data_IF_327895959046
#
_entry.id   IF_327895959046
#
_cell.length_a   1.000
_cell.length_b   1.000
_cell.length_c   1.000
_cell.angle_alpha   90.00
_cell.angle_beta   90.00
_cell.angle_gamma   90.00
#
_symmetry.space_group_name_H-M   'P 1'
#
loop_
_entity.id
_entity.type
_entity.pdbx_description
1 polymer ?
#
# COMPACT_ATOMS: atom_id res chain seq x y z
N UNK A 1 7.54 -8.78 -1.11
CA UNK A 1 8.43 -9.04 0.35
C UNK A 1 7.88 -9.91 1.20
N UNK A 2 9.08 -10.62 1.82
CA UNK A 2 8.79 -11.66 2.98
C UNK A 2 9.57 -11.37 3.94
N UNK A 3 9.18 -10.76 5.13
CA UNK A 3 9.80 -10.30 6.38
C UNK A 3 9.48 -11.35 7.31
N UNK A 4 10.71 -12.18 8.05
CA UNK A 4 10.25 -12.70 9.56
C UNK A 4 11.23 -12.61 10.80
N UNK A 5 10.95 -12.35 11.39
CA UNK A 5 11.67 -11.83 13.09
C UNK A 5 12.06 -13.11 13.51
N UNK A 6 13.16 -13.84 13.58
CA UNK A 6 13.48 -14.65 14.77
C UNK A 6 13.70 -14.01 15.70
N UNK A 7 13.09 -14.27 17.19
CA UNK A 7 13.68 -13.92 18.47
C UNK A 7 12.67 -13.01 18.98
N UNK A 8 12.72 -12.68 20.73
CA UNK A 8 12.32 -12.29 21.30
C UNK A 8 12.85 -11.01 21.42
N UNK A 9 11.96 -10.04 20.40
CA UNK A 9 12.51 -8.75 20.50
C UNK A 9 11.07 -7.40 20.63
N UNK A 10 11.82 -6.25 21.70
CA UNK A 10 10.76 -5.19 21.86
C UNK A 10 10.14 -4.55 20.47
N UNK A 11 8.94 -4.57 20.76
CA UNK A 11 7.70 -4.03 20.08
C UNK A 11 8.06 -2.75 18.67
N UNK A 12 8.93 -2.40 18.93
CA UNK A 12 10.05 -1.07 18.19
C UNK A 12 10.90 -2.26 17.02
N UNK A 13 11.11 -3.14 16.45
CA UNK A 13 11.76 -3.77 16.36
C UNK A 13 11.20 -5.15 15.39
N UNK A 14 9.98 -5.22 16.03
CA UNK A 14 8.78 -5.69 14.74
C UNK A 14 8.88 -5.24 13.71
N UNK A 15 8.27 -6.30 12.97
CA UNK A 15 8.42 -5.28 11.19
C UNK A 15 6.78 -4.78 11.15
N UNK A 16 6.96 -3.28 11.41
CA UNK A 16 5.53 -2.57 11.15
C UNK A 16 5.52 -2.95 9.81
N UNK A 17 4.54 -2.91 9.30
CA UNK A 17 3.95 -2.74 7.54
C UNK A 17 4.15 -1.97 7.38
N UNK A 18 4.87 -1.24 5.89
CA UNK A 18 5.42 0.06 5.58
C UNK A 18 3.92 0.88 5.09
N UNK A 19 3.41 1.69 6.16
CA UNK A 19 2.18 2.49 5.95
C UNK A 19 2.80 3.38 5.09
N UNK A 20 2.11 4.49 4.64
CA UNK A 20 2.63 5.70 3.88
C UNK A 20 1.36 6.63 3.87
N UNK A 21 1.57 7.08 5.02
CA UNK A 21 0.44 8.17 5.13
C UNK A 21 1.15 10.07 4.28
N UNK A 22 1.66 10.08 3.36
CA UNK A 22 2.22 10.96 2.64
C UNK A 22 1.80 11.41 1.79
N UNK A 23 1.82 12.50 1.05
CA UNK A 23 0.84 12.61 -0.27
C UNK A 23 1.49 11.97 -1.71
N UNK A 24 2.59 11.85 -1.25
CA UNK A 24 3.59 10.76 -2.14
C UNK A 24 3.52 9.63 -2.29
N UNK A 25 4.14 8.87 -3.17
CA UNK A 25 3.49 7.69 -3.47
C UNK A 25 5.58 6.93 -3.31
N UNK A 26 5.57 5.99 -2.06
CA UNK A 26 6.22 5.17 -1.89
C UNK A 26 7.11 3.91 -2.34
N UNK A 27 7.95 3.47 -2.40
CA UNK A 27 7.81 2.07 -3.35
C UNK A 27 7.89 1.15 -1.84
N UNK A 28 7.25 -0.19 -2.43
CA UNK A 28 6.82 -1.20 -1.37
C UNK A 28 6.35 -0.84 0.06
N UNK A 29 5.24 0.47 0.10
CA UNK A 29 4.40 0.78 1.18
C UNK A 29 2.98 0.50 0.43
N UNK A 30 2.46 0.80 2.22
CA UNK A 30 0.84 0.50 1.46
C UNK A 30 0.14 2.13 1.52
N UNK A 31 -0.31 2.72 1.03
CA UNK A 31 -0.55 3.71 1.05
C UNK A 31 -1.94 4.27 1.62
N UNK A 32 -3.20 3.37 1.93
CA UNK A 32 -3.86 3.60 2.84
C UNK A 32 -3.94 2.81 4.26
N UNK A 33 -2.82 2.17 4.11
CA UNK A 33 -2.44 1.50 6.24
C UNK A 33 -2.73 2.96 6.65
N UNK A 34 -2.62 2.92 8.20
CA UNK A 34 -2.57 3.90 9.56
C UNK A 34 -1.13 3.01 9.41
N UNK A 35 -0.22 3.94 10.53
CA UNK A 35 1.11 3.85 10.71
C UNK A 35 0.68 2.59 12.42
N UNK A 36 1.39 1.15 12.03
CA UNK A 36 1.19 0.60 13.57
C UNK A 36 -0.64 0.25 13.45
N UNK A 37 -1.16 0.30 12.06
CA UNK A 37 -2.59 -0.58 12.09
C UNK A 37 -2.29 -2.07 12.33
N UNK A 38 -1.08 -2.69 11.76
CA UNK A 38 -0.96 -4.18 11.22
C UNK A 38 0.42 -4.37 12.13
N UNK A 39 0.83 -5.02 13.27
CA UNK A 39 1.92 -5.39 13.96
C UNK A 39 2.07 -6.89 14.01
N UNK A 40 3.05 -7.51 12.95
CA UNK A 40 3.17 -8.82 12.92
C UNK A 40 4.45 -9.64 13.16
N UNK A 41 4.47 -10.50 13.28
CA UNK A 41 5.88 -11.24 13.59
C UNK A 41 6.15 -11.92 12.37
N UNK A 42 5.95 -12.23 11.63
CA UNK A 42 6.20 -12.80 10.36
C UNK A 42 4.36 -12.10 9.17
N UNK A 43 4.88 -11.61 8.37
CA UNK A 43 4.70 -10.89 6.86
C UNK A 43 4.46 -11.68 5.73
N UNK A 44 3.81 -11.66 4.36
CA UNK A 44 4.20 -11.83 3.30
C UNK A 44 3.55 -10.72 2.50
N UNK A 45 4.07 -9.64 2.07
CA UNK A 45 3.71 -8.35 1.20
C UNK A 45 3.96 -8.60 -0.44
N UNK A 46 2.57 -8.84 -1.07
CA UNK A 46 2.95 -8.66 -2.87
C UNK A 46 2.37 -7.07 -2.87
N UNK A 47 3.36 -6.81 -4.26
CA UNK A 47 3.17 -5.46 -5.11
C UNK A 47 3.33 -5.90 -6.60
N UNK A 48 2.48 -5.81 -6.94
CA UNK A 48 1.91 -5.82 -8.64
C UNK A 48 1.33 -4.59 -9.12
N UNK A 49 2.24 -4.42 -10.33
CA UNK A 49 1.57 -3.33 -11.09
C UNK A 49 2.32 -3.56 -12.37
N UNK A 50 1.55 -2.89 -12.72
CA UNK A 50 1.21 -3.10 -14.66
C UNK A 50 0.71 -1.60 -14.84
N UNK A 51 2.05 -1.19 -15.98
CA UNK A 51 2.16 -0.24 -16.85
C UNK A 51 1.33 -0.68 -18.59
N UNK A 52 -0.01 -0.32 -18.75
CA UNK A 52 -0.44 -0.12 -19.89
C UNK A 52 0.13 0.37 -21.04
N UNK A 53 1.18 1.74 -21.01
CA UNK A 53 2.31 2.25 -22.21
C UNK A 53 0.99 2.94 -22.62
N UNK A 54 -0.12 3.55 -22.17
CA UNK A 54 -1.06 4.65 -23.62
C UNK A 54 -2.09 3.68 -23.64
N UNK A 55 -1.99 2.13 -23.94
CA UNK A 55 -2.77 1.42 -24.71
C UNK A 55 -4.47 2.19 -24.70
N UNK A 56 -4.95 2.36 -23.87
CA UNK A 56 -6.31 2.94 -23.62
C UNK A 56 -6.22 4.33 -24.03
N UNK A 57 -6.19 4.82 -23.29
CA UNK A 57 -5.63 7.01 -23.41
C UNK A 57 -5.42 7.15 -24.92
N UNK A 58 -4.41 6.22 -25.48
CA UNK A 58 -4.28 6.28 -26.72
C UNK A 58 -5.69 6.12 -27.78
N UNK A 59 -6.52 5.46 -27.31
CA UNK A 59 -7.24 5.19 -28.42
C UNK A 59 -8.64 5.89 -28.23
N UNK A 60 -8.86 6.78 -26.82
CA UNK A 60 -9.49 7.75 -27.10
C UNK A 60 -9.00 9.22 -27.67
N UNK A 61 -10.00 9.67 -28.33
CA UNK A 61 -9.31 10.85 -29.38
C UNK A 61 -8.85 12.19 -28.83
N UNK A 62 -9.43 12.57 -27.57
CA UNK A 62 -8.93 13.72 -26.83
C UNK A 62 -7.66 13.16 -26.07
N UNK A 63 -7.21 12.18 -25.51
CA UNK A 63 -6.49 11.84 -24.67
C UNK A 63 -5.08 11.60 -25.45
N UNK A 64 -5.32 10.72 -26.52
CA UNK A 64 -4.24 10.65 -27.45
C UNK A 64 -2.81 11.59 -27.46
N UNK A 65 -3.34 12.90 -27.57
CA UNK A 65 -2.44 14.33 -27.90
C UNK A 65 -1.52 14.42 -26.67
N UNK A 66 -2.22 14.22 -25.33
CA UNK A 66 -1.24 14.53 -23.93
C UNK A 66 -0.21 12.85 -23.80
N UNK A 67 -0.38 12.31 -24.61
CA UNK A 67 0.46 10.71 -24.69
C UNK A 67 0.55 10.05 -22.84
N UNK A 68 -1.13 10.06 -22.29
CA UNK A 68 -1.10 9.69 -20.87
C UNK A 68 -0.80 8.48 -20.87
N UNK A 69 -0.12 7.64 -19.54
CA UNK A 69 0.25 6.58 -19.64
C UNK A 69 -1.02 5.65 -18.45
N UNK A 70 -1.71 4.65 -18.32
CA UNK A 70 -2.35 4.15 -17.38
C UNK A 70 -1.35 3.46 -16.57
N UNK A 71 -1.74 3.27 -15.51
CA UNK A 71 -0.90 2.09 -14.51
C UNK A 71 -2.28 1.98 -13.54
N UNK A 72 -1.83 0.38 -13.32
CA UNK A 72 -2.66 -0.44 -12.34
C UNK A 72 -2.39 -1.06 -11.51
N UNK A 73 -2.39 -0.97 -10.31
CA UNK A 73 -1.36 -2.31 -9.19
C UNK A 73 -2.44 -2.56 -8.56
N UNK A 74 -1.87 -3.56 -7.80
CA UNK A 74 -2.57 -4.28 -6.42
C UNK A 74 -1.53 -4.13 -5.62
N UNK A 75 -2.02 -4.50 -4.20
CA UNK A 75 -1.04 -4.67 -3.39
C UNK A 75 -1.39 -5.32 -2.09
N UNK A 76 -0.89 -6.01 -1.31
CA UNK A 76 -1.69 -7.19 -0.82
C UNK A 76 -0.27 -7.70 0.73
N UNK A 77 -0.87 -8.14 1.85
CA UNK A 77 -0.08 -8.55 2.85
C UNK A 77 -0.91 -9.19 3.56
N UNK A 78 -0.85 -9.96 4.18
CA UNK A 78 -0.99 -11.19 5.09
C UNK A 78 0.26 -11.72 6.21
N UNK A 79 -0.04 -11.73 7.70
CA UNK A 79 0.34 -11.77 8.45
C UNK A 79 -0.08 -12.19 10.07
N UNK A 80 0.43 -12.87 10.93
CA UNK A 80 0.08 -13.27 12.06
C UNK A 80 1.09 -13.34 12.72
N UNK A 81 0.64 -13.06 14.16
CA UNK A 81 1.18 -12.36 14.98
C UNK A 81 0.85 -13.55 16.58
N UNK A 82 2.43 -14.01 17.03
CA UNK A 82 2.28 -15.58 18.04
C UNK A 82 1.05 -14.67 19.65
N UNK A 83 0.64 -15.74 20.08
CA UNK A 83 -0.07 -15.21 21.26
C UNK A 83 0.70 -14.50 22.65
N UNK A 84 2.19 -15.38 22.33
CA UNK A 84 2.84 -14.77 23.10
C UNK A 84 3.64 -13.40 23.09
N UNK A 85 3.48 -12.58 22.40
CA UNK A 85 3.85 -11.44 21.89
C UNK A 85 2.56 -10.54 22.34
N UNK A 86 1.02 -10.94 21.98
CA UNK A 86 0.51 -10.38 22.77
C UNK A 86 0.27 -10.54 24.21
N UNK A 87 0.33 -11.54 24.68
CA UNK A 87 0.55 -11.56 25.95
C UNK A 87 1.75 -10.74 26.99
N UNK A 88 2.76 -10.74 26.11
CA UNK A 88 3.78 -9.35 26.59
C UNK A 88 3.65 -7.86 26.98
N UNK A 89 2.53 -7.87 25.98
CA UNK A 89 2.23 -6.50 25.62
C UNK A 89 1.60 -5.40 26.66
N UNK A 90 2.09 -5.42 27.77
CA UNK A 90 2.09 -4.34 28.84
C UNK A 90 1.52 -3.03 28.88
N UNK A 91 1.29 -2.48 27.12
CA UNK A 91 0.98 -1.29 27.06
C UNK A 91 -0.63 -1.31 26.44
N UNK A 92 -1.53 -1.05 26.98
CA UNK A 92 -2.94 -1.16 26.20
C UNK A 92 -3.32 -0.97 25.11
N UNK A 93 -2.68 -0.86 24.09
CA UNK A 93 -2.40 -0.38 22.24
C UNK A 93 -3.26 -1.91 21.57
N UNK A 94 -4.33 -1.73 21.23
CA UNK A 94 -5.06 -2.98 20.58
C UNK A 94 -4.57 -3.70 19.31
N UNK A 95 -3.70 -4.69 19.37
CA UNK A 95 -2.90 -4.89 18.07
C UNK A 95 -3.80 -6.00 17.25
N UNK A 96 -3.40 -5.55 15.90
CA UNK A 96 -4.90 -6.57 15.25
C UNK A 96 -3.45 -7.02 14.05
N UNK A 97 -3.36 -8.15 13.89
CA UNK A 97 -2.57 -9.07 12.90
C UNK A 97 -3.57 -8.81 11.70
N UNK A 98 -3.48 -9.05 9.89
CA UNK A 98 -4.09 -9.46 8.90
C UNK A 98 -4.32 -10.94 8.88
N UNK A 99 -4.95 -11.28 10.06
CA UNK A 99 -5.03 -13.06 10.03
C UNK A 99 -6.08 -13.20 8.23
N UNK A 100 -7.00 -11.98 7.94
CA UNK A 100 -7.35 -12.45 6.73
C UNK A 100 -6.27 -11.20 5.74
N UNK A 101 -6.22 -11.53 4.62
CA UNK A 101 -4.70 -11.16 3.62
C UNK A 101 -5.84 -9.52 3.51
N UNK A 102 -4.89 -8.18 4.10
CA UNK A 102 -5.19 -7.10 3.81
C UNK A 102 -5.25 -6.95 2.52
N UNK A 103 -5.75 -6.00 1.74
CA UNK A 103 -5.16 -5.88 0.13
C UNK A 103 -6.04 -4.33 -0.31
N UNK A 104 -5.07 -3.55 -1.23
CA UNK A 104 -5.67 -2.30 -2.26
C UNK A 104 -5.44 -2.64 -3.15
N UNK A 105 -5.53 -1.43 -3.54
CA UNK A 105 -5.51 -1.24 -5.45
C UNK A 105 -5.03 -0.12 -5.94
N UNK A 106 -4.36 0.31 -7.15
CA UNK A 106 -4.92 1.63 -7.39
C UNK A 106 -4.67 1.47 -8.91
N UNK A 107 -5.43 2.79 -9.50
CA UNK A 107 -5.62 3.12 -11.00
C UNK A 107 -4.83 4.56 -10.84
N UNK A 108 -3.94 4.67 -11.59
CA UNK A 108 -3.06 5.76 -11.89
C UNK A 108 -3.01 6.64 -13.31
N UNK A 109 -2.66 7.63 -13.82
CA UNK A 109 -2.44 8.67 -14.61
C UNK A 109 -1.13 9.29 -14.68
N UNK A 110 -0.33 8.39 -15.40
CA UNK A 110 1.56 8.82 -15.80
C UNK A 110 1.72 9.74 -16.72
N UNK A 111 3.04 10.50 -16.70
CA UNK A 111 3.25 10.90 -17.94
C UNK A 111 2.30 12.14 -18.16
N UNK A 112 1.60 12.78 -17.12
CA UNK A 112 1.11 13.95 -17.29
C UNK A 112 2.36 15.47 -17.30
N UNK A 113 2.09 16.40 -18.08
CA UNK A 113 3.28 16.92 -18.28
C UNK A 113 4.59 16.52 -19.03
N UNK A 114 4.66 14.94 -19.02
CA UNK A 114 5.80 14.41 -19.05
C UNK A 114 6.39 14.39 -17.43
N UNK A 115 5.95 14.65 -16.43
CA UNK A 115 7.00 14.10 -15.22
C UNK A 115 5.89 14.40 -14.17
N UNK A 116 4.53 14.08 -13.94
CA UNK A 116 3.40 14.09 -13.08
C UNK A 116 2.87 12.63 -13.29
N UNK A 117 2.89 11.71 -11.79
CA UNK A 117 2.16 10.70 -11.75
C UNK A 117 0.62 11.00 -10.75
N UNK A 118 -0.51 10.50 -11.07
CA UNK A 118 -1.53 10.78 -9.83
C UNK A 118 -1.65 9.63 -9.68
N UNK A 119 -1.78 8.58 -8.84
CA UNK A 119 -2.99 7.30 -8.36
C UNK A 119 -3.82 7.52 -7.06
N UNK A 120 -5.10 6.86 -7.88
CA UNK A 120 -6.02 6.62 -7.29
C UNK A 120 -5.90 5.77 -6.56
N UNK A 121 -6.12 5.47 -4.82
CA UNK A 121 -5.88 4.16 -4.24
C UNK A 121 -7.26 4.13 -3.50
N UNK A 122 -7.43 2.69 -3.92
CA UNK A 122 -8.50 2.48 -2.88
C UNK A 122 -8.42 1.07 -2.33
N UNK A 123 -8.72 0.74 -0.42
CA UNK A 123 -8.84 0.13 -0.08
C UNK A 123 -9.64 -1.45 0.10
N UNK A 124 -9.71 -2.23 -0.20
CA UNK A 124 -10.07 -3.67 -1.02
C UNK A 124 -11.04 -4.42 0.41
N UNK A 125 -10.50 -4.50 1.93
CA UNK A 125 -11.32 -4.63 2.67
C UNK A 125 -10.61 -3.97 4.08
N UNK A 126 -10.74 -4.29 5.13
CA UNK A 126 -11.19 -3.84 6.44
C UNK A 126 -11.29 -2.46 6.52
N UNK A 127 -12.62 -2.10 6.12
CA UNK A 127 -13.43 -0.95 5.76
C UNK A 127 -14.22 -0.47 6.91
N UNK A 128 -14.50 -1.32 7.63
CA UNK A 128 -14.81 -1.21 8.90
C UNK A 128 -14.35 -0.95 9.89
N UNK A 129 -13.20 -0.85 10.00
CA UNK A 129 -12.05 -0.37 11.17
C UNK A 129 -12.33 1.48 11.28
N UNK A 130 -12.57 1.81 12.70
CA UNK A 130 -12.77 3.02 12.95
C UNK A 130 -11.45 3.82 12.49
N UNK A 131 -11.77 4.67 11.70
CA UNK A 131 -10.84 5.92 11.46
C UNK A 131 -9.62 5.39 10.01
N UNK A 132 -9.81 4.20 9.93
CA UNK A 132 -9.44 3.54 8.47
C UNK A 132 -10.08 4.46 6.75
N UNK A 133 -8.77 4.78 6.31
CA UNK A 133 -8.98 5.41 5.02
C UNK A 133 -9.19 4.38 3.99
N UNK A 134 -10.10 4.69 3.30
CA UNK A 134 -11.26 3.97 2.13
C UNK A 134 -10.10 4.27 1.02
N UNK A 135 -9.68 5.61 0.76
CA UNK A 135 -9.10 5.94 -0.48
C UNK A 135 -8.43 7.13 -0.36
N UNK A 136 -7.54 6.93 -1.16
CA UNK A 136 -6.33 8.57 -1.11
C UNK A 136 -6.32 8.73 -2.28
N UNK A 137 -5.58 9.98 -2.48
CA UNK A 137 -4.93 10.48 -3.80
C UNK A 137 -3.47 10.86 -3.57
N UNK A 138 -2.14 9.98 -4.44
CA UNK A 138 -1.23 9.93 -4.58
C UNK A 138 -0.55 10.60 -5.60
N UNK A 139 0.26 11.72 -5.31
CA UNK A 139 1.13 12.71 -6.68
C UNK A 139 2.73 11.78 -6.17
N UNK A 140 2.99 11.80 -7.72
CA UNK A 140 4.51 11.43 -7.83
C UNK A 140 5.07 12.13 -9.08
N UNK A 141 6.35 12.82 -8.58
CA UNK A 141 7.27 13.24 -9.90
C UNK A 141 8.14 12.67 -10.32
N UNK A 142 8.55 12.27 -11.04
CA UNK A 142 9.26 11.49 -12.22
C UNK A 142 9.46 11.35 -13.69
N UNK A 143 10.03 10.78 -14.45
CA UNK A 143 10.05 10.97 -16.06
C UNK A 143 9.76 9.27 -16.30
N UNK A 144 8.35 9.54 -16.90
CA UNK A 144 7.53 8.10 -17.25
C UNK A 144 8.18 8.10 -18.89
N UNK A 145 8.70 7.75 -19.32
CA UNK A 145 9.56 7.10 -20.47
C UNK A 145 8.92 5.23 -21.02
#
# INVERSE_FOLDING_TARGET
>A
EIGKTFGQVPLLLMNAVPGNQTLFMAPNTFDLLDYYEFVTDKYAALHIENNFNGRIFARIPYFRKFNLREIVGVRGIIGDVSQQNINLNASGISYRAPTHMYWEWHAGIANILKVIRIDFVFRGNYKDIPGASQFTIKGGAGFYF
#
